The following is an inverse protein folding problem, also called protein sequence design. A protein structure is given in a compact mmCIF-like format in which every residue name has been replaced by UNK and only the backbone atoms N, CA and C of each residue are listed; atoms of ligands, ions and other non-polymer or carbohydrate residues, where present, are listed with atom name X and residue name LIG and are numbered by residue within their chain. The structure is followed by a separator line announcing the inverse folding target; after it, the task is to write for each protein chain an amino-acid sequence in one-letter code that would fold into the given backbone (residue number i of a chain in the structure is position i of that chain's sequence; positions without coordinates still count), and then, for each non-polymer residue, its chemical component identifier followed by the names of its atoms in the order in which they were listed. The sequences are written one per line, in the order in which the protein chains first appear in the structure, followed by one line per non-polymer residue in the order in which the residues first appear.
data_IF_919316349725
#
_entry.id   IF_919316349725
#
_cell.length_a   1.000
_cell.length_b   1.000
_cell.length_c   1.000
_cell.angle_alpha   90.00
_cell.angle_beta   90.00
_cell.angle_gamma   90.00
#
_symmetry.space_group_name_H-M   'P 1'
#
loop_
_entity.id
_entity.type
_entity.pdbx_description
1 polymer ?
#
# COMPACT_ATOMS: atom_id res chain seq x y z
N UNK A 1 19.07 73.95 44.70
CA UNK A 1 18.02 74.33 44.35
C UNK A 1 17.46 73.77 43.66
N UNK A 2 16.22 73.42 44.05
CA UNK A 2 15.60 72.49 42.70
C UNK A 2 15.25 72.78 41.07
N UNK A 3 15.36 71.77 39.99
CA UNK A 3 14.86 71.45 39.08
C UNK A 3 14.00 70.25 38.86
N UNK A 4 13.48 69.68 39.42
CA UNK A 4 12.45 68.16 38.69
C UNK A 4 12.21 68.29 37.79
N UNK A 5 12.08 67.36 35.99
CA UNK A 5 11.59 67.54 35.11
C UNK A 5 11.55 65.66 34.83
N UNK A 6 10.03 65.74 34.83
CA UNK A 6 9.12 64.89 34.52
C UNK A 6 9.92 64.29 33.06
N UNK A 7 9.79 63.11 32.82
CA UNK A 7 9.91 62.55 31.16
C UNK A 7 9.08 61.71 31.36
N UNK A 8 8.38 61.22 29.96
CA UNK A 8 6.89 60.56 30.45
C UNK A 8 7.65 58.80 29.60
N UNK A 9 6.78 57.91 30.03
CA UNK A 9 6.96 56.39 29.94
C UNK A 9 6.61 56.48 28.80
N UNK A 10 7.63 55.45 28.19
CA UNK A 10 7.40 55.27 26.40
C UNK A 10 7.32 53.78 26.56
N UNK A 11 6.13 53.07 26.92
CA UNK A 11 5.69 51.82 26.24
C UNK A 11 6.44 51.49 25.02
N UNK A 12 7.35 50.70 24.58
CA UNK A 12 7.65 50.19 23.23
C UNK A 12 6.83 48.77 23.33
N UNK A 13 5.77 48.60 22.34
CA UNK A 13 5.33 47.52 22.41
C UNK A 13 6.04 46.77 20.89
N UNK A 14 6.90 45.82 21.76
CA UNK A 14 7.26 44.94 20.75
C UNK A 14 5.98 43.71 20.03
N UNK A 15 5.52 44.15 19.29
CA UNK A 15 4.49 43.87 18.14
C UNK A 15 4.68 42.33 17.69
N UNK A 16 5.04 41.47 18.39
CA UNK A 16 4.84 40.17 17.90
C UNK A 16 4.42 39.89 16.45
N UNK A 17 5.03 39.41 15.66
CA UNK A 17 4.67 39.36 14.22
C UNK A 17 4.34 37.47 14.61
N UNK A 18 2.39 37.30 15.15
CA UNK A 18 2.14 36.60 14.81
C UNK A 18 2.06 35.87 13.17
N UNK A 19 3.17 35.20 12.56
CA UNK A 19 2.94 34.28 11.66
C UNK A 19 1.62 33.55 11.33
N UNK A 20 0.37 33.99 10.68
CA UNK A 20 -0.39 33.22 10.71
C UNK A 20 -0.30 32.06 9.74
N UNK A 21 0.32 31.58 10.01
CA UNK A 21 0.05 29.64 9.57
C UNK A 21 -1.42 29.59 8.94
N UNK A 22 -1.61 30.16 7.96
CA UNK A 22 -2.85 29.37 7.77
C UNK A 22 -3.14 28.37 7.00
N UNK A 23 -2.69 27.53 8.18
CA UNK A 23 -3.49 26.00 7.77
C UNK A 23 -4.59 25.86 7.78
N UNK A 24 -5.04 26.04 6.82
CA UNK A 24 -6.94 25.92 6.20
C UNK A 24 -7.37 24.35 7.62
N UNK A 25 -8.46 24.75 8.23
CA UNK A 25 -9.15 23.52 9.10
C UNK A 25 -10.24 23.28 8.29
N UNK A 26 -10.01 22.43 7.09
CA UNK A 26 -10.64 22.13 6.36
C UNK A 26 -10.19 20.91 5.26
N UNK A 27 -9.61 20.03 6.03
CA UNK A 27 -8.76 19.28 4.68
C UNK A 27 -10.22 18.01 4.49
N UNK A 28 -10.42 18.48 2.79
CA UNK A 28 -11.06 17.49 2.15
C UNK A 28 -10.20 15.74 2.16
N UNK A 29 -10.33 15.72 3.33
CA UNK A 29 -9.52 14.72 3.48
C UNK A 29 -10.77 13.42 3.62
N UNK A 30 -10.41 12.41 2.47
CA UNK A 30 -11.37 11.52 1.89
C UNK A 30 -11.41 10.55 3.28
N UNK A 31 -10.35 10.16 3.40
CA UNK A 31 -9.91 9.34 4.74
C UNK A 31 -9.85 9.92 5.91
N UNK A 32 -10.92 9.57 6.68
CA UNK A 32 -10.87 10.28 7.96
C UNK A 32 -10.52 9.55 9.48
N UNK A 33 -10.51 8.55 9.42
CA UNK A 33 -9.62 7.19 9.97
C UNK A 33 -8.95 6.26 9.43
N UNK A 34 -7.88 5.60 10.03
CA UNK A 34 -7.27 4.39 10.01
C UNK A 34 -6.54 3.93 11.33
N UNK A 35 -7.13 2.42 11.18
CA UNK A 35 -6.71 1.78 12.53
C UNK A 35 -5.63 0.35 11.79
N UNK A 36 -4.59 0.02 12.04
CA UNK A 36 -3.47 -1.10 11.45
C UNK A 36 -3.00 -1.78 12.94
N UNK A 37 -3.51 -3.23 12.30
CA UNK A 37 -3.34 -4.10 13.35
C UNK A 37 -2.01 -4.83 12.52
N UNK A 38 -1.22 -5.57 13.32
CA UNK A 38 -0.83 -6.90 12.91
C UNK A 38 -0.24 -7.82 13.59
N UNK A 39 -0.59 -9.01 13.71
CA UNK A 39 -0.55 -10.49 14.55
C UNK A 39 0.04 -11.60 14.05
N UNK A 40 1.50 -11.87 15.17
CA UNK A 40 1.67 -13.08 14.68
C UNK A 40 0.69 -14.34 15.17
N UNK A 41 0.34 -15.56 14.49
CA UNK A 41 -0.34 -16.72 14.85
C UNK A 41 0.93 -17.68 15.03
N UNK A 42 0.39 -18.58 15.84
CA UNK A 42 1.01 -19.85 15.97
C UNK A 42 1.86 -20.79 15.15
N UNK A 43 1.22 -20.33 14.27
CA UNK A 43 1.88 -21.15 12.87
C UNK A 43 3.20 -20.13 12.34
N UNK A 44 3.19 -19.16 13.16
CA UNK A 44 4.45 -18.45 12.87
C UNK A 44 4.03 -17.23 11.63
N UNK A 45 2.83 -17.71 11.18
CA UNK A 45 2.47 -16.31 9.90
C UNK A 45 1.83 -15.12 10.56
N UNK A 46 2.31 -14.17 9.61
CA UNK A 46 1.90 -12.96 10.42
C UNK A 46 0.78 -12.53 9.59
N UNK A 47 -0.25 -11.92 10.00
CA UNK A 47 -1.65 -11.10 9.37
C UNK A 47 -2.11 -9.57 9.87
N UNK A 48 -1.79 -9.12 8.83
CA UNK A 48 -2.48 -7.67 8.68
C UNK A 48 -3.94 -7.31 8.94
N UNK A 49 -4.62 -6.37 9.66
CA UNK A 49 -5.66 -5.90 9.85
C UNK A 49 -5.57 -4.26 9.60
N UNK A 50 -5.82 -3.78 8.41
CA UNK A 50 -5.90 -2.43 7.82
C UNK A 50 -7.40 -1.89 7.73
N UNK A 51 -8.08 -1.31 9.07
CA UNK A 51 -9.11 -0.73 8.89
C UNK A 51 -9.02 0.76 8.31
N UNK A 52 -10.04 1.34 7.37
CA UNK A 52 -9.96 2.35 7.21
C UNK A 52 -11.50 2.83 6.79
N UNK A 53 -11.89 4.57 7.30
CA UNK A 53 -13.14 4.79 8.05
C UNK A 53 -13.33 6.38 6.93
N UNK A 54 -14.03 6.00 5.53
CA UNK A 54 -14.04 7.03 4.58
C UNK A 54 -15.60 7.89 4.82
N UNK A 55 -15.25 9.20 4.78
CA UNK A 55 -16.59 9.96 4.91
C UNK A 55 -16.70 10.60 3.27
N UNK A 56 -17.55 10.01 3.07
CA UNK A 56 -17.93 10.01 1.61
C UNK A 56 -19.27 11.30 1.00
N UNK A 57 -19.02 12.13 2.05
CA UNK A 57 -20.14 13.39 2.14
C UNK A 57 -21.60 12.72 1.65
N UNK A 58 -22.35 11.89 2.00
CA UNK A 58 -23.23 11.27 1.85
C UNK A 58 -23.55 10.18 0.33
N UNK A 59 -21.77 10.18 -0.16
CA UNK A 59 -22.06 8.62 -1.34
C UNK A 59 -22.46 7.80 -0.35
N UNK A 60 -23.23 7.16 -0.94
CA UNK A 60 -23.18 5.30 -0.33
C UNK A 60 -22.46 4.50 -1.34
N UNK A 61 -21.49 3.57 -0.40
CA UNK A 61 -21.24 2.60 -1.57
C UNK A 61 -21.44 1.48 -0.63
N UNK A 62 -21.71 0.48 -1.53
CA UNK A 62 -22.74 -1.14 -1.51
C UNK A 62 -21.18 -1.57 -0.63
N UNK A 63 -22.03 -2.03 0.18
CA UNK A 63 -21.59 -3.30 1.04
C UNK A 63 -21.15 -3.91 0.24
N UNK A 64 -19.76 -4.86 0.11
CA UNK A 64 -19.25 -5.55 -0.27
C UNK A 64 -18.04 -6.30 0.39
N UNK A 65 -17.92 -7.81 0.06
CA UNK A 65 -17.23 -8.83 0.52
C UNK A 65 -16.21 -9.12 -0.56
N UNK A 66 -15.08 -8.99 -0.68
CA UNK A 66 -13.90 -9.36 -1.80
C UNK A 66 -12.64 -9.92 -1.14
N UNK A 67 -12.97 -11.13 -1.26
CA UNK A 67 -12.06 -12.68 -0.61
C UNK A 67 -10.09 -12.29 -1.98
N UNK A 68 -9.48 -12.03 -1.43
CA UNK A 68 -8.10 -12.24 -1.93
C UNK A 68 -7.37 -13.39 -2.10
N UNK A 69 -7.90 -14.30 -3.04
CA UNK A 69 -7.08 -15.64 -3.54
C UNK A 69 -5.72 -15.31 -4.38
N UNK A 70 -5.44 -16.41 -4.30
CA UNK A 70 -3.85 -16.81 -4.62
C UNK A 70 -4.08 -17.36 -6.16
N UNK A 71 -3.24 -16.53 -7.16
CA UNK A 71 -3.67 -16.47 -7.99
C UNK A 71 -3.26 -17.87 -8.92
N UNK A 72 -1.94 -18.37 -8.09
CA UNK A 72 -1.50 -19.62 -8.42
C UNK A 72 -2.55 -20.97 -8.08
N UNK A 73 -3.14 -20.70 -6.79
CA UNK A 73 -4.36 -21.88 -6.79
C UNK A 73 -5.51 -20.84 -5.98
N UNK A 74 -6.71 -21.00 -6.81
CA UNK A 74 -8.03 -20.05 -6.63
C UNK A 74 -8.85 -20.87 -5.48
N UNK A 75 -8.44 -22.11 -4.48
CA UNK A 75 -8.93 -22.59 -3.26
C UNK A 75 -7.97 -22.23 -2.14
N UNK A 76 -7.19 -21.22 -2.30
CA UNK A 76 -6.67 -20.50 -1.39
C UNK A 76 -6.53 -18.94 -1.04
N UNK A 77 -7.42 -18.97 -0.17
CA UNK A 77 -7.62 -17.11 0.39
C UNK A 77 -6.69 -16.72 0.92
N UNK A 78 -5.91 -15.55 0.50
CA UNK A 78 -4.68 -14.93 1.32
C UNK A 78 -5.12 -14.17 2.25
N UNK A 79 -6.76 -13.56 1.85
CA UNK A 79 -7.42 -12.48 2.69
C UNK A 79 -8.83 -12.44 2.36
N UNK A 80 -9.27 -11.28 3.04
CA UNK A 80 -10.85 -10.67 2.67
C UNK A 80 -10.47 -9.08 2.71
N UNK A 81 -11.32 -8.14 1.61
CA UNK A 81 -11.62 -6.89 2.18
C UNK A 81 -13.14 -6.68 2.23
N UNK A 82 -13.66 -6.54 3.25
CA UNK A 82 -14.64 -6.13 3.70
C UNK A 82 -15.00 -4.50 3.43
N UNK A 83 -16.18 -4.03 2.82
CA UNK A 83 -16.59 -2.95 2.42
C UNK A 83 -18.22 -2.62 3.53
N UNK A 84 -18.41 -2.16 4.69
CA UNK A 84 -19.34 -1.80 4.80
C UNK A 84 -19.90 -0.56 5.41
N UNK A 85 -21.26 0.18 4.88
CA UNK A 85 -21.67 1.87 5.58
C UNK A 85 -21.80 1.52 6.85
N UNK A 86 -21.37 2.26 8.59
CA UNK A 86 -21.61 2.45 9.31
C UNK A 86 -22.46 3.38 9.63
N UNK A 87 -22.36 4.02 9.14
CA UNK A 87 -23.53 5.04 9.02
C UNK A 87 -23.68 5.85 8.00
N UNK A 88 -24.78 6.80 7.57
CA UNK A 88 -24.92 7.67 6.14
C UNK A 88 -23.60 8.40 6.13
N UNK A 89 -22.56 8.06 4.95
CA UNK A 89 -21.93 8.96 4.29
C UNK A 89 -20.15 8.45 5.06
N UNK A 90 -20.20 7.25 5.78
CA UNK A 90 -19.31 6.67 6.58
C UNK A 90 -19.15 5.13 5.97
N UNK A 91 -18.34 5.04 5.41
CA UNK A 91 -18.22 3.86 4.78
C UNK A 91 -16.30 3.33 5.36
N UNK A 92 -16.62 2.28 6.40
CA UNK A 92 -15.22 1.17 7.00
C UNK A 92 -14.96 0.18 5.62
N UNK A 93 -13.77 0.16 5.54
CA UNK A 93 -13.22 -0.70 4.67
C UNK A 93 -12.06 -1.70 5.35
N UNK A 94 -12.37 -2.56 5.59
CA UNK A 94 -11.66 -3.71 6.52
C UNK A 94 -10.59 -4.56 5.64
N UNK A 95 -9.43 -4.80 4.90
CA UNK A 95 -8.16 -5.21 4.75
C UNK A 95 -7.99 -6.06 5.71
N UNK A 96 -8.33 -7.81 5.60
CA UNK A 96 -7.57 -8.50 6.24
C UNK A 96 -6.58 -9.47 5.58
N UNK A 97 -5.36 -10.13 5.96
CA UNK A 97 -4.41 -10.21 4.97
C UNK A 97 -3.10 -10.92 5.68
N UNK A 98 -3.23 -12.38 5.15
CA UNK A 98 -2.23 -13.03 5.45
C UNK A 98 -0.87 -12.88 4.69
N UNK A 99 0.05 -11.65 5.19
CA UNK A 99 1.51 -11.16 4.84
C UNK A 99 1.95 -12.90 4.26
N UNK A 100 2.56 -13.33 5.25
CA UNK A 100 3.36 -14.63 5.28
C UNK A 100 3.23 -15.32 4.10
N UNK A 101 2.00 -15.09 3.22
CA UNK A 101 1.20 -16.49 1.99
C UNK A 101 1.50 -15.54 1.50
N UNK A 102 1.13 -14.13 1.23
CA UNK A 102 1.28 -13.31 0.11
C UNK A 102 2.76 -13.44 -0.39
N UNK A 103 3.77 -13.23 0.59
CA UNK A 103 5.37 -13.21 0.42
C UNK A 103 5.99 -13.98 0.03
N UNK A 104 4.90 -15.15 0.10
CA UNK A 104 5.15 -17.31 -0.49
C UNK A 104 5.29 -16.98 -1.85
N UNK A 105 4.46 -16.37 -2.39
CA UNK A 105 3.90 -16.34 -3.94
C UNK A 105 5.23 -16.45 -4.92
N UNK A 106 4.97 -17.44 -5.52
CA UNK A 106 5.82 -18.23 -6.30
C UNK A 106 6.24 -16.43 -7.59
N UNK A 107 5.37 -16.16 -8.39
CA UNK A 107 4.96 -15.31 -9.07
C UNK A 107 3.84 -14.38 -8.95
N UNK A 108 4.12 -13.07 -8.89
CA UNK A 108 3.28 -12.05 -8.60
C UNK A 108 3.27 -11.06 -9.78
N UNK A 109 2.63 -10.41 -10.10
CA UNK A 109 2.62 -9.39 -11.69
C UNK A 109 3.23 -8.38 -11.21
N UNK A 110 4.28 -7.86 -11.53
CA UNK A 110 5.02 -6.54 -11.19
C UNK A 110 4.10 -5.47 -11.91
N UNK A 111 3.41 -4.90 -11.01
CA UNK A 111 2.58 -3.65 -11.77
C UNK A 111 3.30 -2.35 -11.25
N UNK A 112 2.88 -1.06 -12.00
CA UNK A 112 3.50 0.08 -11.90
C UNK A 112 2.32 1.32 -12.09
N UNK A 113 1.00 0.56 -12.05
CA UNK A 113 -0.39 1.40 -12.19
C UNK A 113 -1.25 1.20 -11.59
N UNK A 114 -2.54 2.21 -11.27
CA UNK A 114 -3.49 2.13 -10.80
C UNK A 114 -4.40 1.42 -12.27
N UNK A 115 -5.54 0.73 -12.21
CA UNK A 115 -6.59 0.33 -13.06
C UNK A 115 -6.94 1.37 -14.05
N UNK A 116 -6.65 2.45 -14.05
CA UNK A 116 -6.91 3.55 -14.43
C UNK A 116 -5.81 3.97 -15.71
N UNK A 117 -4.86 3.11 -15.16
CA UNK A 117 -3.53 3.34 -16.12
C UNK A 117 -2.37 4.20 -15.65
N UNK A 118 -2.68 5.46 -14.45
CA UNK A 118 -2.12 6.33 -13.82
C UNK A 118 -1.15 5.61 -12.74
N UNK A 119 0.00 6.06 -12.43
CA UNK A 119 0.93 5.84 -11.73
C UNK A 119 0.38 5.65 -10.28
N UNK A 120 1.02 5.00 -9.28
CA UNK A 120 0.72 5.07 -7.40
C UNK A 120 1.02 6.20 -7.22
N UNK A 121 0.48 6.84 -6.13
CA UNK A 121 0.63 7.93 -5.54
C UNK A 121 1.87 8.35 -4.65
N UNK A 122 2.70 9.41 -5.08
CA UNK A 122 4.28 9.49 -4.58
C UNK A 122 4.22 8.57 -3.70
N UNK A 123 5.03 7.55 -3.12
CA UNK A 123 5.68 6.89 -2.37
C UNK A 123 6.99 6.91 -2.79
N UNK A 124 8.13 7.58 -2.53
CA UNK A 124 9.61 7.11 -2.27
C UNK A 124 10.20 6.14 -2.29
N UNK A 125 9.79 4.90 -3.11
CA UNK A 125 10.22 3.58 -3.07
C UNK A 125 10.92 2.94 -4.06
N UNK A 126 11.52 2.44 -4.09
CA UNK A 126 12.63 2.12 -5.30
C UNK A 126 12.00 0.40 -5.42
N UNK A 127 11.61 -0.49 -4.57
CA UNK A 127 11.24 -1.40 -4.79
C UNK A 127 9.37 -1.66 -5.83
N UNK A 128 9.45 -2.86 -6.35
CA UNK A 128 8.48 -2.73 -7.17
C UNK A 128 7.48 -3.38 -6.54
N UNK A 129 6.12 -2.83 -7.18
CA UNK A 129 4.57 -2.91 -6.60
C UNK A 129 4.21 -4.68 -7.66
N UNK A 130 3.80 -4.85 -6.74
CA UNK A 130 3.04 -6.25 -7.00
C UNK A 130 1.41 -6.19 -6.82
N UNK A 131 0.39 -7.00 -7.89
CA UNK A 131 -0.73 -6.97 -7.68
C UNK A 131 -1.32 -8.42 -7.63
N UNK A 132 -2.60 -8.21 -6.64
CA UNK A 132 -3.19 -9.39 -6.28
C UNK A 132 -4.85 -9.42 -6.80
N UNK A 133 -5.23 -10.26 -7.53
CA UNK A 133 -6.35 -9.65 -8.42
C UNK A 133 -7.35 -9.79 -6.71
N UNK A 134 -8.59 -9.09 -6.63
CA UNK A 134 -9.76 -9.35 -5.84
C UNK A 134 -10.82 -10.46 -6.44
N UNK A 135 -11.28 -11.43 -5.76
CA UNK A 135 -12.48 -12.06 -6.50
C UNK A 135 -13.74 -11.33 -7.05
N UNK A 136 -13.90 -11.44 -7.85
CA UNK A 136 -15.53 -10.88 -8.22
C UNK A 136 -15.55 -9.93 -9.21
N UNK A 137 -14.10 -9.26 -8.80
CA UNK A 137 -13.78 -7.97 -9.51
C UNK A 137 -13.11 -8.15 -10.64
N UNK A 138 -13.29 -7.47 -11.70
CA UNK A 138 -12.43 -7.43 -13.13
C UNK A 138 -11.01 -6.82 -13.14
N UNK A 139 -11.17 -5.19 -12.06
CA UNK A 139 -10.28 -4.65 -12.31
C UNK A 139 -9.92 -4.11 -10.96
N UNK A 140 -10.27 -4.32 -9.86
CA UNK A 140 -9.88 -4.02 -8.27
C UNK A 140 -8.71 -4.89 -8.35
N UNK A 141 -7.93 -4.21 -7.06
CA UNK A 141 -7.07 -4.94 -6.74
C UNK A 141 -5.84 -4.85 -5.51
N UNK A 142 -5.95 -5.73 -5.05
CA UNK A 142 -4.68 -5.45 -4.13
C UNK A 142 -3.15 -5.02 -4.55
N UNK A 143 -2.32 -4.39 -3.72
CA UNK A 143 -1.23 -3.99 -3.78
C UNK A 143 -0.52 -4.31 -2.76
N UNK A 144 1.27 -4.85 -2.93
CA UNK A 144 1.66 -4.74 -2.48
C UNK A 144 3.15 -4.32 -2.70
N UNK A 145 3.98 -3.53 -1.53
CA UNK A 145 5.59 -2.99 -1.95
C UNK A 145 5.92 -3.30 -0.87
N UNK A 146 7.43 -4.28 -1.04
CA UNK A 146 7.92 -4.69 0.39
C UNK A 146 9.59 -4.27 -0.42
N UNK A 147 10.27 -3.53 0.37
CA UNK A 147 11.92 -3.09 0.55
C UNK A 147 12.24 -3.09 0.90
N UNK A 148 13.01 -3.92 1.06
CA UNK A 148 13.87 -5.20 2.10
C UNK A 148 15.28 -3.93 2.45
N UNK A 149 15.46 -3.47 1.33
CA UNK A 149 16.95 -2.50 1.57
C UNK A 149 16.01 -1.34 2.42
N UNK A 150 15.13 -0.62 2.33
CA UNK A 150 14.88 0.78 2.87
C UNK A 150 14.32 0.03 4.49
N UNK A 151 13.63 -0.96 4.72
CA UNK A 151 12.61 -1.65 5.84
C UNK A 151 11.49 -0.82 5.26
N UNK A 152 10.79 -0.77 4.50
CA UNK A 152 9.60 -0.33 3.89
C UNK A 152 8.53 -1.19 3.27
N UNK A 153 7.50 -1.42 4.07
CA UNK A 153 6.55 -1.87 3.58
C UNK A 153 5.23 -1.15 3.27
N UNK A 154 4.23 -1.16 2.08
CA UNK A 154 2.86 -0.68 1.75
C UNK A 154 2.15 -1.52 1.34
N UNK A 155 1.13 -1.73 2.02
CA UNK A 155 -0.17 -1.92 1.46
C UNK A 155 -0.95 -1.31 1.08
N UNK A 156 -2.01 -1.45 0.20
CA UNK A 156 -2.97 -0.77 -0.58
C UNK A 156 -4.04 -1.76 -0.78
N UNK A 157 -4.94 -1.07 -1.60
CA UNK A 157 -5.88 -1.37 -2.95
C UNK A 157 -6.78 -0.55 -3.62
N UNK A 158 -6.85 -0.74 -4.75
CA UNK A 158 -7.83 -0.13 -5.52
C UNK A 158 -9.32 -0.86 -5.81
N UNK A 159 -10.14 -0.15 -5.16
CA UNK A 159 -11.87 -0.60 -5.26
C UNK A 159 -12.59 0.03 -6.72
N UNK A 160 -12.61 -0.71 -7.87
CA UNK A 160 -13.20 0.02 -8.69
C UNK A 160 -14.96 0.10 -9.03
N UNK A 161 -15.34 0.65 -9.67
CA UNK A 161 -16.83 1.21 -9.71
C UNK A 161 -16.83 1.72 -10.88
N UNK A 162 -18.09 1.38 -11.54
CA UNK A 162 -18.24 1.92 -12.83
C UNK A 162 -19.18 3.27 -12.39
N UNK A 163 -19.69 3.32 -10.97
CA UNK A 163 -20.76 4.46 -10.35
C UNK A 163 -19.65 5.75 -10.58
N UNK A 164 -18.43 5.54 -10.43
CA UNK A 164 -18.17 6.65 -10.48
C UNK A 164 -17.15 6.97 -11.78
N UNK A 165 -17.38 6.82 -13.36
CA UNK A 165 -16.66 6.89 -13.99
C UNK A 165 -16.99 8.13 -14.76
N UNK A 166 -16.00 9.03 -14.98
CA UNK A 166 -16.11 10.95 -14.53
C UNK A 166 -15.52 10.75 -16.59
N UNK A 167 -15.46 9.84 -17.17
CA UNK A 167 -15.24 10.08 -18.68
C UNK A 167 -13.45 10.75 -18.78
N UNK A 168 -12.88 10.86 -17.78
CA UNK A 168 -11.71 12.15 -17.62
C UNK A 168 -10.50 10.83 -16.86
N UNK A 169 -9.24 10.43 -17.40
CA UNK A 169 -8.24 10.07 -16.35
C UNK A 169 -7.44 10.91 -15.62
N UNK A 170 -8.03 11.04 -14.12
CA UNK A 170 -7.53 12.10 -12.49
C UNK A 170 -7.53 11.41 -11.40
N UNK A 171 -6.85 11.46 -10.94
CA UNK A 171 -6.24 11.08 -9.92
C UNK A 171 -6.31 12.69 -8.53
N UNK A 172 -6.81 11.81 -7.52
CA UNK A 172 -7.22 13.04 -6.25
C UNK A 172 -6.84 12.07 -5.35
N UNK A 173 -5.52 12.50 -4.72
CA UNK A 173 -5.01 11.49 -3.29
C UNK A 173 -4.69 12.68 -2.46
N UNK A 174 -5.07 12.55 -1.47
CA UNK A 174 -4.39 12.91 -0.15
C UNK A 174 -3.98 12.54 0.66
N UNK A 175 -2.76 13.04 1.07
CA UNK A 175 -2.24 11.91 2.19
C UNK A 175 -2.96 12.24 3.67
N UNK A 176 -3.74 10.89 4.17
CA UNK A 176 -3.61 10.78 5.79
C UNK A 176 -2.72 10.24 6.93
N UNK A 177 -2.91 10.77 7.62
CA UNK A 177 -2.58 10.55 9.37
C UNK A 177 -3.31 10.08 9.84
N UNK A 178 -3.65 8.59 11.06
CA UNK A 178 -4.45 8.23 11.67
C UNK A 178 -4.14 7.59 12.44
N UNK A 179 -4.11 7.39 13.56
CA UNK A 179 -4.04 6.11 14.97
C UNK A 179 -2.75 5.90 14.39
N UNK A 180 -1.56 6.68 13.77
CA UNK A 180 -0.15 6.03 13.59
C UNK A 180 -0.47 5.51 12.26
N UNK A 181 -1.30 5.34 12.21
CA UNK A 181 -1.28 4.98 10.21
C UNK A 181 -0.94 5.73 9.42
N UNK A 182 0.23 5.91 8.61
CA UNK A 182 0.36 7.02 7.52
C UNK A 182 0.28 6.57 5.97
N UNK A 183 -0.85 7.44 5.13
CA UNK A 183 -0.56 7.17 3.59
C UNK A 183 -1.47 7.81 2.74
N UNK A 184 -1.53 7.24 1.64
CA UNK A 184 -2.63 8.14 0.46
C UNK A 184 -3.80 7.18 0.51
N UNK A 185 -4.83 7.82 0.92
CA UNK A 185 -6.47 7.81 0.07
C UNK A 185 -6.94 8.93 -0.69
N UNK A 186 -8.26 7.82 -1.88
CA UNK A 186 -8.08 9.24 -2.97
C UNK A 186 -9.28 8.15 -3.77
N UNK A 187 -9.70 8.87 -4.64
CA UNK A 187 -10.55 8.58 -5.69
C UNK A 187 -9.27 8.53 -7.12
N UNK A 188 -9.66 7.70 -7.98
CA UNK A 188 -8.91 7.92 -9.12
C UNK A 188 -9.90 7.90 -10.58
N UNK A 189 -10.41 7.85 -11.73
CA UNK A 189 -10.88 7.78 -12.62
C UNK A 189 -10.24 7.80 -13.85
N UNK A 190 -10.91 6.92 -14.83
CA UNK A 190 -10.32 6.41 -16.17
C UNK A 190 -11.19 6.24 -17.25
N UNK A 191 -11.08 6.62 -18.37
CA UNK A 191 -11.95 6.61 -19.63
C UNK A 191 -12.63 5.14 -20.14
N UNK A 192 -12.38 4.30 -19.29
CA UNK A 192 -12.99 3.23 -19.51
C UNK A 192 -14.06 2.30 -18.66
N UNK A 193 -14.86 1.65 -18.31
CA UNK A 193 -15.93 0.76 -17.60
C UNK A 193 -14.66 0.16 -16.73
N UNK A 194 -14.90 0.09 -15.23
CA UNK A 194 -14.09 -0.91 -14.38
C UNK A 194 -12.74 0.29 -14.34
N UNK A 195 -12.55 1.71 -14.39
CA UNK A 195 -11.35 2.10 -14.05
C UNK A 195 -11.11 3.42 -13.41
N UNK A 196 -12.87 3.19 -13.14
CA UNK A 196 -12.80 4.38 -12.06
C UNK A 196 -13.28 4.21 -10.79
N UNK A 197 -12.34 4.09 -9.12
CA UNK A 197 -12.53 4.08 -8.10
C UNK A 197 -12.43 4.72 -7.14
N UNK A 198 -12.13 4.31 -5.81
CA UNK A 198 -11.26 4.72 -4.69
C UNK A 198 -9.87 3.64 -4.28
N UNK A 199 -9.14 4.42 -4.09
CA UNK A 199 -7.79 3.80 -3.77
C UNK A 199 -7.72 4.11 -2.25
N UNK A 200 -6.94 3.07 -1.49
CA UNK A 200 -5.62 3.91 -0.45
C UNK A 200 -4.57 2.98 -0.44
N UNK A 201 -3.43 3.44 0.09
CA UNK A 201 -2.27 3.02 0.30
C UNK A 201 -1.70 3.15 1.88
N UNK A 202 -1.56 2.79 2.59
CA UNK A 202 -0.89 2.49 4.07
C UNK A 202 0.70 1.66 4.45
N UNK A 203 1.33 2.61 4.86
CA UNK A 203 2.43 2.27 5.35
C UNK A 203 2.21 1.19 6.83
N UNK A 204 2.42 -0.10 6.23
CA UNK A 204 2.56 -0.89 7.32
C UNK A 204 4.08 -1.33 7.83
N UNK A 205 4.91 -0.82 7.67
CA UNK A 205 6.47 -0.95 8.00
C UNK A 205 6.58 -0.85 9.70
N UNK A 206 5.61 -0.19 10.71
CA UNK A 206 6.03 0.47 11.90
C UNK A 206 5.54 -1.20 12.68
N UNK A 207 4.23 -1.81 12.14
CA UNK A 207 3.60 -3.16 12.88
C UNK A 207 4.11 -4.26 12.12
N UNK A 208 5.35 -4.46 11.17
CA UNK A 208 5.79 -5.60 11.23
C UNK A 208 7.42 -5.38 11.45
N UNK A 209 7.64 -4.22 11.97
CA UNK A 209 9.19 -4.41 12.63
C UNK A 209 8.75 -4.41 14.21
N UNK A 210 7.48 -4.50 14.22
CA UNK A 210 7.12 -4.23 16.06
C UNK A 210 6.80 -5.80 16.59
N UNK A 211 6.17 -6.90 15.63
CA UNK A 211 6.14 -7.96 14.94
C UNK A 211 7.75 -8.88 15.43
N UNK A 212 8.77 -8.74 14.95
CA UNK A 212 9.63 -9.10 14.69
C UNK A 212 11.17 -7.89 14.84
N UNK A 213 11.64 -7.62 15.79
CA UNK A 213 12.72 -6.77 15.86
C UNK A 213 13.93 -6.71 15.15
N UNK A 214 13.76 -8.37 14.83
CA UNK A 214 14.93 -9.20 13.69
C UNK A 214 14.28 -8.99 12.21
N UNK A 215 14.07 -7.27 11.84
CA UNK A 215 13.58 -6.94 10.44
C UNK A 215 15.26 -6.52 10.08
N UNK A 216 15.93 -6.69 11.12
CA UNK A 216 17.72 -7.13 11.25
C UNK A 216 18.20 -8.68 10.40
N UNK A 217 19.29 -8.21 9.73
CA UNK A 217 19.22 -9.35 8.42
C UNK A 217 19.70 -10.95 8.56
N UNK A 218 19.28 -11.11 9.86
CA UNK A 218 19.67 -12.69 10.17
C UNK A 218 19.14 -12.98 11.21
N UNK A 219 18.48 -14.73 11.09
CA UNK A 219 17.75 -14.86 11.91
C UNK A 219 16.74 -15.66 11.02
N UNK A 220 16.01 -16.03 9.60
CA UNK A 220 15.81 -17.44 9.60
C UNK A 220 14.25 -18.05 10.16
N UNK A 221 13.50 -17.20 9.57
CA UNK A 221 12.28 -18.00 8.89
C UNK A 221 12.45 -17.46 7.93
N UNK A 222 12.71 -17.23 6.55
CA UNK A 222 13.27 -16.05 5.67
C UNK A 222 12.06 -16.35 4.76
N UNK A 223 11.23 -14.80 5.01
CA UNK A 223 10.36 -14.79 3.57
C UNK A 223 10.88 -14.14 2.55
N UNK A 224 11.60 -15.80 1.99
CA UNK A 224 11.83 -15.55 0.35
C UNK A 224 10.84 -15.39 -0.68
N UNK A 225 10.64 -14.39 -1.22
CA UNK A 225 10.12 -14.21 -2.55
C UNK A 225 11.22 -15.04 -3.10
N UNK A 226 10.87 -16.75 -3.48
CA UNK A 226 11.66 -17.26 -4.47
C UNK A 226 11.83 -16.39 -5.83
N UNK A 227 13.30 -15.77 -5.59
CA UNK A 227 13.69 -15.19 -7.13
C UNK A 227 13.83 -16.44 -7.87
N UNK A 228 12.89 -16.69 -8.55
CA UNK A 228 12.96 -17.87 -9.49
C UNK A 228 13.11 -17.05 -11.01
N UNK A 229 14.16 -15.93 -10.97
CA UNK A 229 15.25 -15.71 -11.96
C UNK A 229 16.27 -16.57 -11.96
N UNK A 230 16.69 -16.88 -10.54
CA UNK A 230 17.81 -18.01 -10.38
C UNK A 230 17.92 -18.89 -11.01
N UNK A 231 16.67 -19.71 -10.55
CA UNK A 231 15.88 -21.42 -10.78
C UNK A 231 16.11 -21.03 -12.45
N UNK A 232 15.23 -20.42 -13.29
CA UNK A 232 15.13 -20.73 -14.70
C UNK A 232 16.52 -20.56 -15.24
N UNK A 233 17.69 -19.80 -14.69
CA UNK A 233 18.86 -19.27 -15.48
C UNK A 233 19.70 -20.73 -15.01
N UNK A 234 19.62 -21.35 -14.06
CA UNK A 234 20.12 -22.41 -13.04
C UNK A 234 19.90 -23.70 -14.15
N UNK A 235 18.71 -23.58 -14.70
CA UNK A 235 17.72 -24.81 -15.66
C UNK A 235 18.89 -24.33 -16.64
N UNK A 236 18.64 -23.45 -17.59
CA UNK A 236 19.05 -23.13 -18.72
C UNK A 236 20.91 -23.35 -18.71
N UNK A 237 21.48 -23.18 -17.58
CA UNK A 237 22.97 -23.36 -17.69
C UNK A 237 23.05 -25.02 -17.54
N UNK A 238 22.50 -25.59 -16.67
CA UNK A 238 22.49 -27.19 -16.67
C UNK A 238 22.59 -27.75 -17.99
N UNK A 239 20.95 -27.16 -18.53
CA UNK A 239 20.77 -27.93 -20.13
C UNK A 239 21.92 -27.28 -21.12
N UNK A 240 22.71 -26.17 -20.85
CA UNK A 240 23.65 -25.97 -21.82
C UNK A 240 24.55 -27.07 -21.55
N UNK A 241 25.34 -27.01 -19.93
CA UNK A 241 26.75 -28.09 -19.78
C UNK A 241 26.18 -29.32 -20.08
N UNK A 242 25.49 -29.76 -20.43
CA UNK A 242 24.55 -31.35 -20.67
C UNK A 242 24.50 -31.76 -21.90
N UNK A 243 24.10 -30.23 -22.40
CA UNK A 243 24.30 -30.22 -24.65
C UNK A 243 25.60 -30.60 -24.67
N UNK A 244 26.81 -29.72 -23.99
CA UNK A 244 28.29 -29.57 -24.54
C UNK A 244 28.57 -30.65 -23.99
N UNK A 245 28.44 -31.33 -23.24
CA UNK A 245 29.10 -32.85 -22.69
C UNK A 245 28.90 -33.85 -24.08
N UNK A 246 27.85 -33.51 -24.28
CA UNK A 246 27.28 -34.53 -25.04
C UNK A 246 28.14 -34.54 -26.49
N UNK A 247 27.61 -33.30 -26.96
CA UNK A 247 28.52 -32.90 -27.95
C UNK A 247 30.11 -33.02 -28.23
N UNK A 248 30.92 -33.05 -26.97
CA UNK A 248 32.31 -33.28 -27.07
C UNK A 248 32.57 -35.04 -26.63
N UNK A 249 31.50 -35.82 -26.38
CA UNK A 249 31.45 -37.17 -26.45
C UNK A 249 31.44 -37.56 -27.73
N UNK A 250 30.47 -36.69 -28.85
CA UNK A 250 30.95 -37.53 -30.11
C UNK A 250 31.42 -36.61 -30.93
N UNK A 251 32.50 -36.00 -30.92
CA UNK A 251 33.42 -35.51 -31.60
C UNK A 251 34.83 -37.02 -31.59
N UNK A 252 34.78 -37.22 -29.54
CA UNK A 252 35.63 -38.18 -29.43
C UNK A 252 36.06 -39.94 -30.19
N UNK A 253 34.91 -39.69 -30.85
CA UNK A 253 34.22 -41.27 -31.53
C UNK A 253 34.36 -41.14 -33.11
N UNK A 254 34.98 -39.73 -33.58
CA UNK A 254 35.25 -39.57 -35.01
C UNK A 254 36.71 -39.42 -35.20
#
# INVERSE_FOLDING_TARGET
MFSTTKVKTLILAATAMMGLAACSPGSTQVIKGADLKAEAQSNGDIYINLTTHLDSNNVQILAAQLPIMNPNNPAEQLGLININTSAPGITDIALGLNLSAVAKLPVLTPETTLPNGTSFPVWNTTAKWYSLPLNNSKTSKLYVNIDWTAQKSIVGYALTSDSLSAGIVANIFSVFNANGVTGYGGVFSGTTPGTSGLAVFADVSSVLTALNPTFSPVVTKKIVFADHTSEVKQKMFTKKLIDLNVKKAKIKFK
#
